data_IF_849543494855
#
_entry.id   IF_849543494855
#
_cell.length_a   1.000
_cell.length_b   1.000
_cell.length_c   1.000
_cell.angle_alpha   90.00
_cell.angle_beta   90.00
_cell.angle_gamma   90.00
#
_symmetry.space_group_name_H-M   'P 1'
#
loop_
_entity.id
_entity.type
_entity.pdbx_description
1 polymer ?
#
# COMPACT_ATOMS: atom_id res chain seq x y z
N UNK A 1 12.98 -24.94 -14.70
CA UNK A 1 11.24 -24.43 -15.11
C UNK A 1 11.49 -23.05 -15.23
N UNK A 2 10.80 -22.21 -15.76
CA UNK A 2 11.02 -21.16 -15.85
C UNK A 2 10.44 -20.57 -14.76
N UNK A 3 10.97 -19.02 -14.13
CA UNK A 3 10.40 -18.93 -13.00
C UNK A 3 9.34 -17.65 -12.85
N UNK A 4 9.45 -17.30 -14.16
CA UNK A 4 7.71 -16.47 -14.68
C UNK A 4 6.97 -16.99 -15.71
N UNK A 5 5.93 -16.75 -15.18
CA UNK A 5 4.83 -16.87 -16.36
C UNK A 5 4.40 -15.73 -16.79
N UNK A 6 3.38 -15.88 -18.00
CA UNK A 6 2.92 -14.65 -18.53
C UNK A 6 1.03 -14.76 -18.53
N UNK A 7 0.76 -13.69 -18.46
CA UNK A 7 -0.44 -13.47 -18.13
C UNK A 7 -1.50 -11.95 -19.82
N UNK A 8 -2.77 -12.66 -19.88
CA UNK A 8 -3.01 -12.17 -20.85
C UNK A 8 -3.91 -11.08 -20.26
N UNK A 9 -3.81 -9.63 -20.15
CA UNK A 9 -4.99 -8.75 -19.85
C UNK A 9 -5.64 -7.46 -21.19
N UNK A 10 -6.37 -6.96 -20.94
CA UNK A 10 -6.66 -5.67 -21.84
C UNK A 10 -6.28 -4.42 -21.39
N UNK A 11 -5.55 -4.01 -22.50
CA UNK A 11 -5.05 -2.66 -22.41
C UNK A 11 -5.72 -1.41 -21.06
N UNK A 12 -6.66 -1.46 -20.74
CA UNK A 12 -7.32 -0.74 -19.98
C UNK A 12 -7.08 -0.90 -18.80
N UNK A 13 -6.97 -2.84 -18.39
CA UNK A 13 -6.64 -3.05 -17.24
C UNK A 13 -5.33 -2.89 -16.43
N UNK A 14 -4.17 -2.63 -17.49
CA UNK A 14 -3.01 -2.51 -17.83
C UNK A 14 -2.95 -1.03 -17.21
N UNK A 15 -3.44 -0.20 -18.09
CA UNK A 15 -3.02 1.64 -17.98
C UNK A 15 -4.02 1.34 -16.16
N UNK A 16 -5.16 0.48 -15.24
CA UNK A 16 -4.92 0.96 -14.46
C UNK A 16 -4.27 0.26 -13.38
N UNK A 17 -3.84 -0.57 -13.53
CA UNK A 17 -2.26 -1.30 -12.63
C UNK A 17 -1.45 -0.27 -12.89
N UNK A 18 -1.07 1.01 -13.87
CA UNK A 18 -0.47 1.65 -13.64
C UNK A 18 -0.53 2.49 -12.80
N UNK A 19 -2.12 2.97 -12.97
CA UNK A 19 -2.40 4.20 -11.59
C UNK A 19 -2.19 3.63 -10.13
N UNK A 20 -2.09 2.26 -9.88
CA UNK A 20 -2.22 1.71 -8.50
C UNK A 20 -0.33 2.17 -8.36
N UNK A 21 0.27 1.83 -9.03
CA UNK A 21 1.74 2.02 -8.59
C UNK A 21 2.13 3.20 -7.52
N UNK A 22 2.59 3.11 -6.39
CA UNK A 22 2.76 3.74 -5.56
C UNK A 22 4.32 5.16 -5.97
N UNK A 23 4.57 4.11 -6.87
CA UNK A 23 6.41 4.61 -7.28
C UNK A 23 6.49 3.97 -8.97
N UNK A 24 7.26 5.02 -9.49
CA UNK A 24 7.56 4.90 -10.67
C UNK A 24 8.19 4.20 -11.19
N UNK A 25 9.17 3.22 -10.54
CA UNK A 25 9.93 2.19 -10.56
C UNK A 25 9.28 0.72 -9.95
N UNK A 26 8.15 0.60 -9.70
CA UNK A 26 7.41 -0.48 -8.80
C UNK A 26 7.19 -1.89 -10.19
N UNK A 27 7.03 -2.47 -9.85
CA UNK A 27 7.09 -4.07 -10.88
C UNK A 27 5.50 -4.33 -10.97
N UNK A 28 5.38 -4.96 -12.10
CA UNK A 28 3.81 -5.50 -11.75
C UNK A 28 3.49 -6.70 -10.88
N UNK A 29 4.73 -7.15 -10.59
CA UNK A 29 5.14 -8.30 -9.55
C UNK A 29 4.29 -7.48 -8.48
N UNK A 30 5.02 -6.55 -7.59
CA UNK A 30 4.89 -5.99 -6.85
C UNK A 30 3.46 -5.53 -6.42
N UNK A 31 3.30 -5.10 -7.48
CA UNK A 31 1.72 -3.86 -7.34
C UNK A 31 0.40 -5.17 -7.45
N UNK A 32 0.51 -6.45 -7.79
CA UNK A 32 0.01 -7.42 -8.33
C UNK A 32 -0.60 -8.01 -6.71
N UNK A 33 0.93 -8.92 -6.53
CA UNK A 33 1.26 -8.94 -4.81
C UNK A 33 0.46 -7.89 -3.70
N UNK A 34 0.51 -6.70 -3.82
CA UNK A 34 -0.10 -6.23 -3.20
C UNK A 34 -1.78 -6.16 -3.02
N UNK A 35 -2.41 -5.87 -4.31
CA UNK A 35 -3.26 -6.27 -4.56
C UNK A 35 -3.97 -7.48 -3.76
N UNK A 36 -3.62 -8.15 -4.21
CA UNK A 36 -3.58 -10.16 -3.91
C UNK A 36 -3.82 -9.63 -2.31
N UNK A 37 -2.58 -9.12 -1.23
CA UNK A 37 -2.50 -9.00 0.15
C UNK A 37 -4.13 -8.38 0.58
N UNK A 38 -4.26 -7.18 0.15
CA UNK A 38 -4.93 -6.39 0.22
C UNK A 38 -6.57 -7.28 -0.12
N UNK A 39 -6.63 -7.79 -0.63
CA UNK A 39 -7.83 -8.47 -1.09
C UNK A 39 -8.14 -9.79 -0.16
N UNK A 40 -6.80 -10.21 0.23
CA UNK A 40 -7.11 -11.67 1.67
C UNK A 40 -7.42 -11.02 2.64
N UNK A 41 -6.98 -9.99 2.93
CA UNK A 41 -6.78 -9.02 4.53
C UNK A 41 -8.35 -8.82 4.58
N UNK A 42 -8.71 -7.80 3.66
CA UNK A 42 -10.41 -7.70 3.27
C UNK A 42 -11.33 -8.86 3.73
N UNK A 43 -10.69 -10.02 3.04
CA UNK A 43 -11.89 -11.81 3.14
C UNK A 43 -11.41 -11.85 4.67
N UNK A 44 -10.41 -11.95 5.20
CA UNK A 44 -10.00 -12.41 6.78
C UNK A 44 -10.18 -11.57 7.58
N UNK A 45 -10.23 -10.42 7.50
CA UNK A 45 -10.08 -8.98 8.67
C UNK A 45 -11.72 -8.39 8.76
N UNK A 46 -12.62 -8.37 7.44
CA UNK A 46 -12.96 -7.08 7.12
C UNK A 46 -12.38 -5.65 6.40
N UNK A 47 -13.52 -5.27 5.98
CA UNK A 47 -13.32 -3.46 5.82
C UNK A 47 -12.75 -2.66 7.35
N UNK A 48 -11.49 -2.20 6.35
CA UNK A 48 -10.96 -0.90 7.47
C UNK A 48 -12.13 0.03 7.64
N UNK A 49 -12.69 0.02 8.83
CA UNK A 49 -13.60 1.33 9.37
C UNK A 49 -13.21 2.43 8.77
N UNK A 50 -14.17 3.35 8.30
CA UNK A 50 -14.10 4.60 7.41
C UNK A 50 -12.97 5.86 8.14
N UNK A 51 -12.97 5.36 9.72
CA UNK A 51 -12.08 6.35 10.24
C UNK A 51 -10.88 5.68 10.38
N UNK A 52 -10.63 4.76 10.53
CA UNK A 52 -9.00 3.84 10.14
C UNK A 52 -8.51 4.37 8.90
N UNK A 53 -9.32 4.58 7.80
CA UNK A 53 -8.82 4.88 6.37
C UNK A 53 -7.94 6.08 6.33
N UNK A 54 -9.18 7.37 7.22
CA UNK A 54 -8.54 8.40 7.39
C UNK A 54 -7.38 8.72 7.92
N UNK A 55 -7.00 8.10 9.08
CA UNK A 55 -6.03 7.87 9.68
C UNK A 55 -4.64 7.86 9.30
N UNK A 56 -4.61 6.90 8.17
CA UNK A 56 -3.73 6.00 7.68
C UNK A 56 -3.46 7.01 6.59
N UNK A 57 -4.57 7.85 5.99
CA UNK A 57 -4.34 8.74 4.76
C UNK A 57 -3.66 10.49 5.43
N UNK A 58 -3.88 10.55 6.71
CA UNK A 58 -3.36 11.76 7.43
C UNK A 58 -1.55 11.16 7.70
N UNK A 59 -1.44 9.70 8.44
CA UNK A 59 -0.14 9.60 8.85
C UNK A 59 0.71 9.51 7.34
N UNK A 60 0.25 8.99 6.14
CA UNK A 60 0.72 9.02 4.95
C UNK A 60 1.18 10.82 4.43
N UNK A 61 0.40 11.56 4.54
CA UNK A 61 0.70 13.29 4.28
C UNK A 61 1.40 14.08 5.45
N UNK A 62 1.28 13.45 6.42
CA UNK A 62 2.76 13.53 7.58
C UNK A 62 4.00 13.55 7.46
N UNK A 63 4.14 11.97 6.79
CA UNK A 63 5.58 11.70 6.51
C UNK A 63 6.15 12.47 5.41
N UNK A 64 4.81 12.65 4.04
CA UNK A 64 5.26 13.46 3.09
C UNK A 64 5.51 14.65 3.20
N UNK A 65 5.34 15.24 4.21
CA UNK A 65 5.52 16.71 4.86
C UNK A 65 6.53 16.87 5.52
N UNK A 66 7.42 15.59 6.11
CA UNK A 66 8.41 15.61 6.61
C UNK A 66 8.16 15.52 8.62
N UNK A 67 6.65 16.24 8.71
CA UNK A 67 6.33 16.65 10.29
C UNK A 67 6.19 14.97 10.55
N UNK A 68 6.25 13.65 10.13
CA UNK A 68 6.53 12.36 10.99
C UNK A 68 7.39 12.27 12.10
N UNK A 69 6.83 11.54 13.31
CA UNK A 69 7.26 11.47 14.40
C UNK A 69 8.21 10.35 14.28
N UNK A 70 9.95 10.83 14.47
CA UNK A 70 10.83 9.72 14.47
C UNK A 70 10.47 8.84 15.52
N UNK A 71 10.44 7.27 15.52
CA UNK A 71 10.78 6.41 16.66
C UNK A 71 11.26 6.90 18.12
N UNK A 72 12.56 7.54 18.09
CA UNK A 72 13.44 8.15 19.82
C UNK A 72 11.99 9.24 20.12
N UNK A 73 11.98 10.41 19.33
CA UNK A 73 10.76 11.35 20.06
C UNK A 73 9.31 10.66 20.32
N UNK A 74 8.72 9.53 19.84
CA UNK A 74 7.52 8.99 19.97
C UNK A 74 7.86 8.03 21.35
N UNK A 75 8.65 7.80 21.20
CA UNK A 75 9.10 6.71 22.68
C UNK A 75 9.28 7.23 23.81
N UNK A 76 10.17 8.27 23.75
CA UNK A 76 9.93 9.47 24.40
C UNK A 76 8.28 10.33 24.94
N UNK A 77 7.62 10.60 24.18
CA UNK A 77 6.08 11.06 24.57
C UNK A 77 5.30 9.78 24.92
N UNK A 78 5.62 8.60 24.45
CA UNK A 78 4.87 7.36 24.94
C UNK A 78 5.23 7.07 26.12
N UNK A 79 6.30 7.60 26.91
CA UNK A 79 7.18 7.03 28.29
C UNK A 79 7.97 5.43 28.60
N UNK A 80 8.05 5.02 27.14
CA UNK A 80 8.44 3.96 26.91
C UNK A 80 10.01 3.69 26.38
#
# INVERSE_FOLDING_TARGET
MSEYTTILIHKETKERLVGIKEYARESYEEVINKLITIYEKLKSEGELTESAKKDIALAREQIKKGTGLNTEKLMAELGL
#
